data_IF_615097940333
#
_entry.id   IF_615097940333
#
_cell.length_a   1.000
_cell.length_b   1.000
_cell.length_c   1.000
_cell.angle_alpha   90.00
_cell.angle_beta   90.00
_cell.angle_gamma   90.00
#
_symmetry.space_group_name_H-M   'P 1'
#
loop_
_entity.id
_entity.type
_entity.pdbx_description
1 polymer ?
#
# COMPACT_ATOMS: atom_id res chain seq x y z
N UNK A 1 1.94 -12.51 4.45
CA UNK A 1 2.04 -12.00 6.25
C UNK A 1 3.04 -11.56 6.99
N UNK A 2 3.78 -12.50 7.55
CA UNK A 2 4.76 -12.19 8.25
C UNK A 2 5.95 -11.26 7.94
N UNK A 3 6.44 -10.90 6.15
CA UNK A 3 7.13 -10.83 6.10
C UNK A 3 7.12 -8.84 5.63
N UNK A 4 5.54 -9.15 5.26
CA UNK A 4 5.24 -7.58 5.22
C UNK A 4 5.99 -6.75 3.96
N UNK A 5 6.12 -5.51 4.27
CA UNK A 5 7.48 -4.42 3.70
C UNK A 5 8.64 -4.64 3.84
N UNK A 6 8.74 -5.61 4.78
CA UNK A 6 10.58 -5.71 5.02
C UNK A 6 10.82 -6.65 4.03
N UNK A 7 10.37 -7.29 3.20
CA UNK A 7 10.93 -7.64 1.87
C UNK A 7 9.63 -7.97 0.52
N UNK A 8 9.20 -6.88 -0.10
CA UNK A 8 8.40 -6.48 -0.83
C UNK A 8 7.95 -7.74 -1.92
N UNK A 9 9.46 -8.57 -2.31
CA UNK A 9 9.49 -9.63 -3.23
C UNK A 9 9.04 -10.86 -2.44
N UNK A 10 8.96 -11.17 -1.42
CA UNK A 10 8.42 -11.94 -0.91
C UNK A 10 6.80 -12.39 -1.55
N UNK A 11 6.19 -11.53 -1.64
CA UNK A 11 4.95 -11.82 -1.83
C UNK A 11 4.61 -12.13 -3.42
N UNK A 12 5.66 -11.60 -4.12
CA UNK A 12 5.92 -11.81 -5.49
C UNK A 12 6.64 -13.15 -6.12
N UNK A 13 7.41 -13.84 -4.93
CA UNK A 13 7.76 -15.12 -5.02
C UNK A 13 6.59 -16.10 -4.40
N UNK A 14 5.79 -15.81 -3.62
CA UNK A 14 5.11 -16.58 -3.05
C UNK A 14 3.94 -17.04 -4.17
N UNK A 15 3.22 -16.08 -5.08
CA UNK A 15 2.26 -15.63 -6.02
C UNK A 15 2.71 -16.60 -7.53
N UNK A 16 3.75 -16.11 -7.39
CA UNK A 16 4.95 -16.67 -8.84
C UNK A 16 4.61 -18.09 -8.81
N UNK A 17 5.47 -18.92 -7.76
CA UNK A 17 5.37 -20.25 -6.97
C UNK A 17 3.94 -20.95 -6.92
N UNK A 18 3.00 -20.18 -6.64
CA UNK A 18 1.60 -20.68 -6.74
C UNK A 18 1.09 -21.34 -8.29
N UNK A 19 1.39 -19.74 -8.68
CA UNK A 19 1.08 -20.12 -10.31
C UNK A 19 1.98 -21.35 -11.23
N UNK A 20 2.86 -21.43 -10.86
CA UNK A 20 3.82 -22.31 -11.40
C UNK A 20 3.30 -23.91 -10.99
N UNK A 21 3.60 -23.67 -9.69
CA UNK A 21 2.70 -25.45 -9.32
C UNK A 21 1.39 -25.62 -10.33
N UNK A 22 0.32 -24.62 -10.45
CA UNK A 22 -0.56 -25.28 -10.93
C UNK A 22 -0.44 -25.57 -12.27
N UNK A 23 -0.04 -25.09 -12.51
CA UNK A 23 1.02 -25.41 -14.25
C UNK A 23 1.86 -26.18 -14.73
N UNK A 24 2.49 -26.71 -13.84
CA UNK A 24 4.18 -28.12 -14.01
C UNK A 24 3.11 -29.08 -13.01
N UNK A 25 2.51 -29.19 -12.07
CA UNK A 25 2.37 -30.31 -11.05
C UNK A 25 3.40 -30.80 -10.54
N UNK A 26 3.25 -32.05 -9.76
CA UNK A 26 3.99 -32.68 -9.50
C UNK A 26 4.42 -33.75 -10.01
N UNK A 27 5.31 -34.42 -10.26
CA UNK A 27 6.97 -34.17 -8.91
C UNK A 27 7.43 -32.93 -8.79
N UNK A 28 7.51 -32.26 -10.03
CA UNK A 28 8.36 -30.95 -10.51
C UNK A 28 7.95 -30.26 -9.47
N UNK A 29 6.88 -29.86 -9.17
CA UNK A 29 6.30 -28.27 -8.55
C UNK A 29 6.82 -28.27 -6.90
N UNK A 30 7.45 -29.75 -6.32
CA UNK A 30 8.31 -29.72 -5.22
C UNK A 30 9.51 -28.66 -5.05
N UNK A 31 10.16 -28.22 -5.65
CA UNK A 31 11.08 -27.89 -5.91
C UNK A 31 10.83 -26.61 -6.32
N UNK A 32 9.79 -26.01 -7.22
CA UNK A 32 9.54 -24.55 -7.05
C UNK A 32 8.74 -23.84 -5.54
N UNK A 33 7.97 -25.12 -4.76
CA UNK A 33 7.53 -25.11 -3.63
C UNK A 33 8.94 -24.63 -2.36
N UNK A 34 9.58 -25.40 -2.58
CA UNK A 34 10.99 -25.36 -1.62
C UNK A 34 11.73 -23.68 -1.38
N UNK A 35 11.98 -23.98 -3.35
CA UNK A 35 12.44 -21.87 -3.60
C UNK A 35 11.74 -21.22 -2.81
N UNK A 36 10.27 -21.09 -2.86
CA UNK A 36 9.37 -20.25 -2.27
C UNK A 36 8.92 -20.64 -0.84
N UNK A 37 9.26 -21.92 -0.43
CA UNK A 37 9.64 -21.76 1.13
C UNK A 37 10.97 -21.48 1.32
N UNK A 38 12.06 -21.32 1.23
CA UNK A 38 13.24 -20.98 1.71
C UNK A 38 13.49 -19.59 1.37
N UNK A 39 12.81 -19.24 0.18
CA UNK A 39 12.80 -17.43 0.41
C UNK A 39 12.18 -16.81 1.48
N UNK A 40 11.11 -17.44 1.63
CA UNK A 40 10.16 -16.71 2.36
C UNK A 40 10.34 -16.99 3.83
N UNK A 41 10.74 -17.66 4.06
CA UNK A 41 11.71 -18.19 5.76
C UNK A 41 12.94 -17.53 6.00
N UNK A 42 13.84 -17.09 5.04
CA UNK A 42 14.76 -16.98 5.12
C UNK A 42 14.80 -14.90 5.00
N UNK A 43 13.31 -14.53 4.67
CA UNK A 43 13.32 -12.98 4.83
C UNK A 43 13.03 -12.14 6.28
N UNK A 44 13.30 -11.02 6.25
CA UNK A 44 13.38 -10.39 7.40
C UNK A 44 11.48 -10.54 7.41
N UNK A 45 11.34 -9.88 8.79
CA UNK A 45 9.85 -9.72 9.18
C UNK A 45 9.57 -8.32 9.32
N UNK A 46 8.28 -8.21 8.68
CA UNK A 46 8.07 -6.44 9.34
C UNK A 46 6.20 -6.77 9.74
N UNK A 47 5.84 -6.34 10.70
CA UNK A 47 3.87 -6.57 11.08
C UNK A 47 3.28 -5.17 10.73
N UNK A 48 4.67 -4.18 10.46
CA UNK A 48 4.00 -2.24 9.80
C UNK A 48 2.79 -2.60 9.44
N UNK A 49 3.12 -3.34 7.97
CA UNK A 49 1.35 -3.50 7.30
C UNK A 49 0.25 -3.59 7.93
N UNK A 50 0.47 -5.04 8.67
CA UNK A 50 -0.40 -4.96 9.44
C UNK A 50 -0.94 -4.16 10.88
N UNK A 51 -0.49 -3.75 11.54
CA UNK A 51 -0.58 -2.88 12.26
C UNK A 51 -1.25 -1.28 11.31
N UNK A 52 -0.89 -1.00 11.01
CA UNK A 52 -1.17 0.09 9.79
C UNK A 52 -2.78 0.16 9.64
N UNK A 53 -2.77 -0.96 8.69
CA UNK A 53 -4.36 -1.05 8.26
C UNK A 53 -5.57 -1.45 9.67
N UNK A 54 -5.24 -1.98 10.78
CA UNK A 54 -5.86 -1.67 11.83
C UNK A 54 -5.86 -0.57 12.75
N UNK A 55 -4.70 0.34 12.76
CA UNK A 55 -5.33 1.33 12.85
C UNK A 55 -6.13 2.32 12.07
N UNK A 56 -6.10 2.61 10.53
CA UNK A 56 -6.59 2.90 10.42
C UNK A 56 -8.00 2.46 9.70
N UNK A 57 -7.91 1.06 9.84
CA UNK A 57 -9.72 1.03 10.19
C UNK A 57 -10.07 1.32 11.68
N UNK A 58 -9.75 1.03 12.72
CA UNK A 58 -9.86 1.39 14.24
C UNK A 58 -10.55 3.05 13.66
N UNK A 59 -9.84 3.89 13.18
CA UNK A 59 -9.65 5.34 12.88
C UNK A 59 -11.21 5.85 12.34
N UNK A 60 -11.21 5.03 11.31
CA UNK A 60 -12.45 5.15 10.22
C UNK A 60 -13.71 4.69 11.25
N UNK A 61 -13.70 3.99 12.13
CA UNK A 61 -15.12 3.96 13.24
C UNK A 61 -15.05 4.39 14.38
N UNK A 62 -13.72 4.79 14.98
CA UNK A 62 -14.19 6.18 15.90
C UNK A 62 -14.73 7.18 15.50
N UNK A 63 -14.14 7.99 14.24
CA UNK A 63 -14.09 9.05 13.96
C UNK A 63 -15.29 9.18 12.67
N UNK A 64 -15.49 8.24 11.88
CA UNK A 64 -16.45 8.41 11.12
C UNK A 64 -15.15 8.49 9.42
N UNK A 65 -16.27 8.48 8.42
CA UNK A 65 -15.98 8.72 7.05
C UNK A 65 -14.95 10.33 6.94
N UNK A 66 -13.67 10.09 6.87
CA UNK A 66 -13.28 11.64 6.60
C UNK A 66 -13.55 11.96 5.13
N UNK A 67 -13.72 13.40 5.20
CA UNK A 67 -13.98 14.41 4.09
C UNK A 67 -12.47 14.44 3.00
N UNK A 68 -12.50 14.35 2.12
CA UNK A 68 -11.39 14.68 1.01
C UNK A 68 -10.91 16.13 1.19
N UNK A 69 -9.49 16.16 1.80
CA UNK A 69 -8.69 17.66 1.59
C UNK A 69 -9.53 18.37 0.22
N UNK A 70 -9.81 19.58 0.28
CA UNK A 70 -9.85 20.84 -0.42
C UNK A 70 -8.91 20.28 -1.72
N UNK A 71 -7.86 20.33 -1.08
CA UNK A 71 -6.62 20.65 -2.50
C UNK A 71 -6.36 19.26 -3.14
N UNK A 72 -7.22 18.06 -2.67
CA UNK A 72 -6.67 16.64 -3.21
C UNK A 72 -8.64 16.53 -4.12
N UNK A 73 -9.59 17.77 -3.89
CA UNK A 73 -11.33 17.53 -4.44
C UNK A 73 -10.95 17.88 -5.57
N UNK A 74 -11.91 17.14 -6.77
CA UNK A 74 -11.40 17.56 -8.06
C UNK A 74 -11.95 19.12 -8.31
N UNK A 75 -11.50 19.41 -9.24
CA UNK A 75 -11.47 21.10 -9.71
C UNK A 75 -12.21 21.49 -11.23
N UNK A 76 -12.29 20.10 -11.74
CA UNK A 76 -12.64 20.44 -13.42
C UNK A 76 -13.86 20.35 -13.73
N UNK A 77 -14.71 20.51 -12.42
CA UNK A 77 -16.35 20.81 -13.04
C UNK A 77 -16.81 22.21 -12.48
N UNK A 78 -17.91 22.86 -13.11
CA UNK A 78 -18.33 24.05 -13.13
C UNK A 78 -18.92 24.33 -11.64
N UNK A 79 -18.33 25.35 -10.91
CA UNK A 79 -18.45 25.72 -9.55
C UNK A 79 -17.23 25.02 -8.43
N UNK A 80 -16.22 24.26 -8.81
CA UNK A 80 -15.61 23.99 -7.89
C UNK A 80 -14.76 25.04 -6.95
N UNK A 81 -13.90 25.99 -8.23
CA UNK A 81 -13.78 27.34 -7.20
C UNK A 81 -14.01 27.93 -6.14
N UNK A 82 -15.52 27.83 -6.46
CA UNK A 82 -16.13 28.82 -5.40
C UNK A 82 -16.33 28.03 -4.11
N UNK A 83 -16.07 26.48 -4.26
CA UNK A 83 -16.19 25.41 -3.02
C UNK A 83 -14.13 25.76 -2.62
N UNK A 84 -13.81 26.22 -2.99
CA UNK A 84 -12.65 26.17 -3.03
C UNK A 84 -11.43 24.44 -3.18
N UNK A 85 -12.64 23.63 -4.18
CA UNK A 85 -11.82 22.32 -4.69
C UNK A 85 -10.71 22.64 -5.51
N UNK A 86 -9.36 21.84 -5.03
CA UNK A 86 -8.11 21.95 -5.74
C UNK A 86 -7.42 23.29 -5.22
N UNK A 87 -7.81 23.72 -4.40
CA UNK A 87 -7.21 25.35 -3.94
C UNK A 87 -6.06 24.54 -3.38
N UNK A 88 -4.59 25.43 -3.15
CA UNK A 88 -3.28 24.32 -2.16
C UNK A 88 -3.16 23.21 -3.04
N UNK A 89 -3.64 22.59 -4.43
CA UNK A 89 -2.87 21.35 -5.01
C UNK A 89 -1.24 21.44 -5.18
N UNK A 90 -0.96 20.59 -5.27
CA UNK A 90 0.33 20.47 -5.94
C UNK A 90 0.86 19.16 -6.82
N UNK A 91 1.13 19.43 -7.88
CA UNK A 91 1.40 18.80 -8.91
C UNK A 91 2.35 18.04 -8.32
N UNK A 92 2.49 16.75 -8.37
CA UNK A 92 3.61 15.84 -7.71
C UNK A 92 4.52 15.69 -8.77
N UNK A 93 4.80 16.03 -9.97
CA UNK A 93 5.66 16.07 -10.71
C UNK A 93 6.78 17.16 -10.77
N UNK A 94 6.35 17.92 -9.91
CA UNK A 94 6.98 19.45 -9.60
C UNK A 94 7.52 19.67 -8.72
N UNK A 95 7.71 18.64 -7.66
CA UNK A 95 8.07 18.14 -6.47
C UNK A 95 8.99 16.79 -6.64
N UNK A 96 10.67 17.07 -5.84
CA UNK A 96 11.61 15.59 -5.65
C UNK A 96 10.54 14.95 -5.05
N UNK A 97 9.98 15.31 -4.04
CA UNK A 97 9.49 14.06 -2.88
C UNK A 97 7.60 14.25 -2.92
N UNK A 98 7.86 13.40 -4.11
CA UNK A 98 6.53 12.91 -4.24
C UNK A 98 5.21 12.16 -3.24
N UNK A 99 5.77 11.38 -2.50
CA UNK A 99 4.82 10.82 -1.37
C UNK A 99 4.60 11.93 -0.43
N UNK A 100 5.09 13.12 -0.24
CA UNK A 100 5.02 14.05 0.96
C UNK A 100 3.82 14.82 0.58
N UNK A 101 3.25 14.96 -0.95
CA UNK A 101 2.56 16.69 -1.41
C UNK A 101 1.49 15.91 -1.08
N UNK A 102 0.67 14.72 -1.79
CA UNK A 102 -0.64 14.47 -1.73
C UNK A 102 -1.30 13.74 -0.24
N UNK A 103 -0.90 13.35 0.57
CA UNK A 103 -0.79 12.79 2.36
C UNK A 103 -1.28 13.58 3.10
N UNK A 104 -1.56 13.75 3.68
CA UNK A 104 -2.23 14.31 5.66
C UNK A 104 -1.10 14.28 5.96
N UNK A 105 -0.30 14.89 6.61
CA UNK A 105 0.73 14.56 7.86
C UNK A 105 0.05 13.42 8.48
N UNK A 106 -1.04 13.50 9.10
CA UNK A 106 -1.91 12.57 10.06
C UNK A 106 -1.90 11.03 9.94
N UNK A 107 -1.63 11.05 8.40
CA UNK A 107 -1.52 9.78 7.61
C UNK A 107 -0.27 9.07 7.34
N UNK A 108 1.01 10.23 7.52
CA UNK A 108 2.49 9.94 7.23
C UNK A 108 2.97 9.34 8.61
N UNK A 109 2.51 9.79 9.85
CA UNK A 109 2.83 9.62 11.04
C UNK A 109 2.80 8.33 11.58
N UNK A 110 1.90 7.45 10.82
CA UNK A 110 0.92 6.30 11.46
C UNK A 110 2.16 5.32 10.28
N UNK A 111 2.68 5.13 9.75
CA UNK A 111 3.04 4.46 8.33
C UNK A 111 4.64 4.40 8.46
N UNK A 112 5.21 5.10 9.36
CA UNK A 112 6.61 5.13 10.03
C UNK A 112 6.67 4.65 11.07
#
# INVERSE_FOLDING_TARGET
EDVGNADPQAIQVAVSAALAVERIGLPEARIILSQAATYVASAPKSNAAYVAVDEAQEAVRLKGNFTVPSHLRDCHYSGAEKLGHGDGYKYAHDYPNVSSVSIPPVLILNFL
#
